data_IF_046888997311
#
_entry.id   IF_046888997311
#
_cell.length_a   1.000
_cell.length_b   1.000
_cell.length_c   1.000
_cell.angle_alpha   90.00
_cell.angle_beta   90.00
_cell.angle_gamma   90.00
#
_symmetry.space_group_name_H-M   'P 1'
#
loop_
_entity.id
_entity.type
_entity.pdbx_description
1 polymer ?
#
# COMPACT_ATOMS: atom_id res chain seq x y z
N UNK A 1 14.25 24.47 48.58
CA UNK A 1 12.54 24.31 47.98
C UNK A 1 11.96 25.21 47.00
N UNK A 2 12.40 26.55 47.48
CA UNK A 2 11.32 27.39 46.59
C UNK A 2 12.48 27.37 45.13
N UNK A 3 13.52 27.28 45.49
CA UNK A 3 13.98 27.57 43.81
C UNK A 3 13.66 25.82 42.88
N UNK A 4 13.23 24.76 43.45
CA UNK A 4 12.57 23.94 43.34
C UNK A 4 11.22 23.65 42.69
N UNK A 5 10.59 24.09 43.74
CA UNK A 5 9.40 24.60 42.68
C UNK A 5 8.90 25.61 41.72
N UNK A 6 9.89 26.80 41.53
CA UNK A 6 10.14 27.51 40.60
C UNK A 6 10.30 26.79 39.59
N UNK A 7 11.55 25.80 39.08
CA UNK A 7 11.93 24.82 38.48
C UNK A 7 10.74 23.73 37.74
N UNK A 8 10.06 23.60 38.31
CA UNK A 8 8.92 22.25 38.56
C UNK A 8 7.94 23.04 37.69
N UNK A 9 7.57 24.57 38.03
CA UNK A 9 6.52 25.65 37.95
C UNK A 9 6.93 25.65 35.91
N UNK A 10 8.03 26.10 35.55
CA UNK A 10 8.36 26.55 34.39
C UNK A 10 8.29 25.16 33.68
N UNK A 11 8.30 23.88 34.35
CA UNK A 11 8.53 22.57 33.34
C UNK A 11 6.86 22.61 32.60
N UNK A 12 5.98 23.12 34.04
CA UNK A 12 4.52 22.18 33.52
C UNK A 12 4.12 23.42 32.59
N UNK A 13 4.19 24.47 32.83
CA UNK A 13 4.14 26.37 31.37
C UNK A 13 4.64 25.48 30.46
N UNK A 14 5.89 25.22 29.86
CA UNK A 14 6.36 24.56 28.86
C UNK A 14 5.31 23.30 28.24
N UNK A 15 5.42 22.52 28.84
CA UNK A 15 4.55 21.09 28.44
C UNK A 15 3.16 21.31 28.06
N UNK A 16 2.46 22.77 29.01
CA UNK A 16 1.37 22.71 28.45
C UNK A 16 1.06 24.09 27.19
N UNK A 17 2.10 24.65 26.89
CA UNK A 17 2.34 24.87 25.18
C UNK A 17 2.55 24.04 24.60
N UNK A 18 3.11 22.89 24.45
CA UNK A 18 3.46 22.18 23.46
C UNK A 18 2.20 20.87 23.25
N UNK A 19 1.19 21.26 24.21
CA UNK A 19 -0.02 20.42 24.31
C UNK A 19 -1.35 21.53 23.18
N UNK A 20 -0.98 22.55 22.81
CA UNK A 20 -2.19 23.45 22.52
C UNK A 20 -1.66 23.46 20.87
N UNK A 21 -1.07 22.63 19.78
CA UNK A 21 -0.66 23.01 18.40
C UNK A 21 -2.03 22.56 17.86
N UNK A 22 -3.44 22.81 17.66
CA UNK A 22 -4.52 22.23 17.31
C UNK A 22 -4.41 23.20 16.13
N UNK A 23 -3.54 22.94 15.10
CA UNK A 23 -3.44 23.95 13.81
C UNK A 23 -5.02 23.40 13.13
N UNK A 24 -5.51 24.34 13.00
CA UNK A 24 -7.37 24.35 12.33
C UNK A 24 -6.67 24.59 11.50
N UNK A 25 -6.30 23.52 10.39
CA UNK A 25 -6.49 23.65 8.85
C UNK A 25 -7.72 23.97 8.39
N UNK A 26 -7.15 24.87 7.38
CA UNK A 26 -8.79 25.43 6.34
C UNK A 26 -8.82 24.89 5.90
N UNK A 27 -10.64 25.12 5.73
CA UNK A 27 -11.40 23.89 5.10
C UNK A 27 -10.91 23.61 3.83
N UNK A 28 -10.25 24.73 2.95
CA UNK A 28 -10.10 24.63 1.89
C UNK A 28 -8.57 23.78 1.17
N UNK A 29 -8.04 24.01 2.59
CA UNK A 29 -6.55 23.11 2.72
C UNK A 29 -6.81 21.59 2.94
N UNK A 30 -8.04 21.86 3.21
CA UNK A 30 -8.32 19.98 3.41
C UNK A 30 -9.08 19.55 2.07
N UNK A 31 -10.03 20.08 1.69
CA UNK A 31 -10.52 19.87 -0.11
C UNK A 31 -8.95 19.51 -0.96
N UNK A 32 -7.90 20.63 -0.70
CA UNK A 32 -6.96 20.22 -1.23
C UNK A 32 -6.07 18.93 -1.51
N UNK A 33 -6.35 18.70 -0.33
CA UNK A 33 -5.83 17.36 0.37
C UNK A 33 -6.30 16.04 -0.41
N UNK A 34 -7.91 16.13 -0.12
CA UNK A 34 -8.49 15.54 -0.47
C UNK A 34 -8.50 15.06 -1.66
N UNK A 35 -8.83 16.29 -2.71
CA UNK A 35 -8.42 16.22 -3.97
C UNK A 35 -7.06 15.45 -4.46
N UNK A 36 -5.97 16.14 -4.06
CA UNK A 36 -5.02 15.48 -3.90
C UNK A 36 -4.48 14.01 -3.98
N UNK A 37 -5.23 13.86 -2.96
CA UNK A 37 -5.38 11.97 -2.69
C UNK A 37 -6.26 11.40 -2.86
N UNK A 38 -7.59 11.31 -3.58
CA UNK A 38 -8.30 11.08 -4.67
C UNK A 38 -7.23 10.87 -5.73
N UNK A 39 -6.58 11.83 -6.59
CA UNK A 39 -5.55 11.66 -7.50
C UNK A 39 -4.96 10.55 -7.62
N UNK A 40 -4.14 10.46 -6.37
CA UNK A 40 -3.12 9.41 -5.99
C UNK A 40 -3.74 8.05 -5.94
N UNK A 41 -5.15 7.95 -5.44
CA UNK A 41 -5.30 6.59 -5.67
C UNK A 41 -6.18 6.29 -6.59
N UNK A 42 -6.67 7.07 -7.76
CA UNK A 42 -6.74 7.10 -9.01
C UNK A 42 -5.28 6.72 -10.12
N UNK A 43 -4.24 7.56 -9.72
CA UNK A 43 -3.08 6.53 -10.04
C UNK A 43 -2.54 5.49 -9.97
N UNK A 44 -2.86 4.76 -8.71
CA UNK A 44 -2.92 3.56 -8.03
C UNK A 44 -3.97 2.69 -8.69
N UNK A 45 -4.33 3.16 -9.62
CA UNK A 45 -5.50 2.34 -10.43
C UNK A 45 -6.96 1.73 -9.54
N UNK A 46 -7.28 2.60 -8.45
CA UNK A 46 -8.12 2.51 -7.48
C UNK A 46 -9.80 2.91 -8.05
N UNK A 47 -10.13 3.24 -9.75
CA UNK A 47 -10.95 3.63 -10.48
C UNK A 47 -11.75 1.89 -10.52
N UNK A 48 -10.75 1.32 -10.94
CA UNK A 48 -10.87 -0.44 -11.61
C UNK A 48 -10.54 -1.10 -10.52
N UNK A 49 -9.60 -0.99 -9.18
CA UNK A 49 -9.78 -2.09 -8.59
C UNK A 49 -9.89 -2.07 -7.27
N UNK A 50 -10.96 -0.72 -6.98
CA UNK A 50 -11.23 -0.46 -5.43
C UNK A 50 -12.65 0.43 -5.71
N UNK A 51 -13.21 0.45 -6.91
CA UNK A 51 -14.08 1.00 -7.08
C UNK A 51 -14.94 1.62 -6.72
N UNK A 52 -15.81 1.15 -5.32
CA UNK A 52 -16.72 1.28 -4.78
C UNK A 52 -16.42 2.00 -3.61
N UNK A 53 -14.91 2.25 -3.03
CA UNK A 53 -14.41 3.10 -1.82
C UNK A 53 -14.03 4.17 -2.73
N UNK A 54 -13.58 4.36 -3.96
CA UNK A 54 -12.94 5.64 -4.87
C UNK A 54 -14.33 6.06 -5.39
N UNK A 55 -15.27 5.57 -5.89
CA UNK A 55 -16.32 6.46 -5.71
C UNK A 55 -17.08 7.22 -4.62
N UNK A 56 -17.43 6.24 -3.41
CA UNK A 56 -17.85 7.11 -2.30
C UNK A 56 -16.98 7.98 -1.69
N UNK A 57 -15.73 7.93 -1.76
CA UNK A 57 -14.76 9.22 -1.49
C UNK A 57 -15.01 10.30 -2.51
N UNK A 58 -15.45 10.21 -3.38
CA UNK A 58 -15.42 11.39 -4.29
C UNK A 58 -16.64 11.57 -4.18
N UNK A 59 -18.00 11.03 -4.30
CA UNK A 59 -19.59 11.44 -3.28
C UNK A 59 -19.02 12.37 -1.85
N UNK A 60 -18.28 11.72 -1.30
CA UNK A 60 -18.63 12.35 0.08
C UNK A 60 -17.42 13.54 -0.44
N UNK A 61 -16.65 14.14 -1.17
CA UNK A 61 -16.07 14.93 -1.54
C UNK A 61 -16.83 16.45 -1.58
N UNK A 62 -17.89 15.70 -2.75
CA UNK A 62 -18.98 16.78 -3.29
C UNK A 62 -19.98 16.91 -2.57
N UNK A 63 -20.75 16.40 -1.46
CA UNK A 63 -21.28 16.20 -0.57
C UNK A 63 -20.44 17.03 0.44
N UNK A 64 -19.21 17.54 1.04
CA UNK A 64 -18.71 18.08 1.56
C UNK A 64 -18.76 19.41 1.07
N UNK A 65 -18.43 19.31 -0.48
CA UNK A 65 -18.19 21.30 -0.89
C UNK A 65 -19.65 22.27 -0.84
N UNK A 66 -21.05 21.12 -0.82
CA UNK A 66 -22.26 21.95 -0.61
C UNK A 66 -22.69 21.78 0.74
N UNK A 67 -21.94 21.06 1.64
CA UNK A 67 -22.86 21.21 3.12
C UNK A 67 -23.27 22.31 3.73
N UNK A 68 -23.97 22.84 4.15
CA UNK A 68 -24.16 24.37 4.89
C UNK A 68 -23.64 24.61 6.16
N UNK A 69 -23.44 23.58 7.00
CA UNK A 69 -23.09 23.84 8.24
C UNK A 69 -21.44 23.09 8.57
N UNK A 70 -20.46 24.22 8.58
CA UNK A 70 -19.29 23.94 9.01
C UNK A 70 -18.26 21.88 9.53
N UNK A 71 -19.22 21.90 11.06
CA UNK A 71 -18.87 20.79 11.11
C UNK A 71 -19.22 19.77 10.57
N UNK A 72 -20.28 19.61 9.48
CA UNK A 72 -20.61 18.68 8.86
C UNK A 72 -19.14 18.65 7.10
N UNK A 73 -19.19 20.12 6.94
CA UNK A 73 -18.17 20.19 5.85
C UNK A 73 -17.13 19.26 6.26
N UNK A 74 -16.05 19.84 7.08
CA UNK A 74 -15.30 19.25 7.58
C UNK A 74 -15.26 17.55 7.75
N UNK A 75 -16.10 16.98 8.03
CA UNK A 75 -16.59 15.79 8.89
C UNK A 75 -16.66 14.90 7.39
N UNK A 76 -16.90 15.43 6.45
CA UNK A 76 -17.42 14.75 4.93
C UNK A 76 -16.23 14.55 4.10
N UNK A 77 -15.47 16.01 4.26
CA UNK A 77 -14.16 15.91 3.56
C UNK A 77 -13.08 15.21 4.23
N UNK A 78 -13.00 15.08 5.97
CA UNK A 78 -12.18 13.61 6.77
C UNK A 78 -12.40 12.33 6.19
N UNK A 79 -13.82 12.01 5.78
CA UNK A 79 -14.66 11.45 5.40
C UNK A 79 -14.09 10.33 4.06
N UNK A 80 -14.22 12.01 3.12
CA UNK A 80 -13.34 11.71 2.02
C UNK A 80 -12.36 10.96 1.86
N UNK A 81 -11.59 11.97 2.64
CA UNK A 81 -9.96 11.50 2.53
C UNK A 81 -9.57 10.06 3.08
N UNK A 82 -10.51 9.64 4.01
CA UNK A 82 -9.80 8.23 4.77
C UNK A 82 -10.12 7.31 3.59
N UNK A 83 -11.41 7.45 2.76
CA UNK A 83 -12.30 6.40 1.78
C UNK A 83 -11.33 6.49 0.51
N UNK A 84 -10.97 7.85 0.47
CA UNK A 84 -9.57 7.95 -1.11
C UNK A 84 -8.19 6.82 -0.55
N UNK A 85 -8.09 7.14 0.90
CA UNK A 85 -6.42 6.23 1.23
C UNK A 85 -7.10 5.28 1.28
N UNK A 86 -8.10 4.72 1.68
CA UNK A 86 -8.92 2.88 1.75
C UNK A 86 -8.22 2.78 -0.02
N UNK A 87 -8.84 2.88 -0.72
CA UNK A 87 -9.33 2.96 -1.90
C UNK A 87 -8.03 2.81 -2.84
N UNK A 88 -6.30 3.43 -2.47
CA UNK A 88 -5.63 3.35 -2.82
C UNK A 88 -4.77 2.27 -2.32
N UNK A 89 -4.71 2.30 -1.04
CA UNK A 89 -4.52 0.83 -0.39
C UNK A 89 -5.01 -0.49 -1.08
N UNK A 90 -6.37 -0.49 -0.95
CA UNK A 90 -7.00 -1.60 -2.11
C UNK A 90 -6.20 -1.68 -3.19
N UNK A 91 -6.08 -0.85 -4.43
CA UNK A 91 -5.64 -1.17 -5.56
C UNK A 91 -4.34 -1.05 -5.45
N UNK A 92 -3.78 -0.62 -4.56
CA UNK A 92 -1.99 -1.62 -4.39
C UNK A 92 -1.68 -2.80 -3.76
N UNK A 93 -2.70 -3.29 -2.95
CA UNK A 93 -2.62 -4.81 -2.70
C UNK A 93 -3.31 -5.20 -3.49
N UNK A 94 -4.05 -5.02 -4.37
CA UNK A 94 -4.88 -5.94 -5.54
C UNK A 94 -3.59 -6.43 -6.93
N UNK A 95 -3.37 -5.19 -7.15
CA UNK A 95 -2.14 -4.82 -7.99
C UNK A 95 -0.79 -5.89 -7.32
N UNK A 96 -0.17 -5.83 -6.37
CA UNK A 96 0.72 -6.72 -5.57
C UNK A 96 -0.03 -8.27 -5.71
N UNK A 97 -0.87 -8.49 -5.28
CA UNK A 97 -1.61 -9.99 -5.44
C UNK A 97 -1.44 -10.83 -6.58
N UNK A 98 -2.18 -9.81 -7.65
CA UNK A 98 -1.89 -10.36 -9.02
C UNK A 98 -0.68 -10.62 -9.71
N UNK A 99 0.68 -9.41 -9.13
CA UNK A 99 2.02 -9.59 -9.66
C UNK A 99 2.67 -11.03 -9.25
N UNK A 100 2.28 -10.87 -7.57
CA UNK A 100 2.40 -12.14 -6.87
C UNK A 100 2.45 -13.89 -7.27
N UNK A 101 0.83 -13.92 -8.18
CA UNK A 101 0.12 -14.86 -8.80
C UNK A 101 1.17 -14.88 -10.13
N UNK A 102 1.40 -13.70 -10.87
CA UNK A 102 2.05 -13.89 -12.06
C UNK A 102 3.52 -14.39 -11.82
N UNK A 103 3.95 -14.19 -10.80
CA UNK A 103 5.42 -14.60 -10.74
C UNK A 103 5.20 -16.07 -10.26
N UNK A 104 4.85 -16.65 -9.28
CA UNK A 104 4.54 -17.81 -8.84
C UNK A 104 3.95 -19.23 -10.09
N UNK A 105 3.40 -18.28 -11.01
CA UNK A 105 2.95 -19.30 -11.90
C UNK A 105 4.33 -19.30 -12.88
N UNK A 106 5.38 -18.48 -12.89
CA UNK A 106 6.23 -18.28 -13.40
C UNK A 106 7.22 -19.04 -13.02
N UNK A 107 7.35 -19.42 -11.49
CA UNK A 107 8.49 -19.97 -10.98
C UNK A 107 7.86 -21.70 -10.70
N UNK A 108 6.81 -21.84 -10.87
CA UNK A 108 6.27 -23.50 -11.15
C UNK A 108 7.02 -23.70 -12.44
N UNK A 109 7.04 -22.69 -14.24
CA UNK A 109 7.02 -23.31 -14.98
C UNK A 109 9.05 -23.43 -15.12
N UNK A 110 9.42 -22.09 -14.72
CA UNK A 110 11.37 -22.54 -14.24
C UNK A 110 11.42 -24.15 -13.57
N UNK A 111 10.63 -24.48 -12.56
CA UNK A 111 10.81 -25.83 -12.09
C UNK A 111 10.71 -26.74 -12.27
N UNK A 112 9.42 -26.95 -13.37
CA UNK A 112 9.30 -27.82 -14.43
C UNK A 112 10.59 -28.10 -15.58
N UNK A 113 10.54 -26.79 -15.96
CA UNK A 113 12.22 -26.91 -16.85
C UNK A 113 13.05 -27.45 -16.36
N UNK A 114 13.67 -26.71 -15.46
CA UNK A 114 14.57 -27.42 -14.78
C UNK A 114 14.40 -28.89 -14.18
N UNK A 115 13.25 -29.44 -13.56
CA UNK A 115 13.52 -30.76 -13.51
C UNK A 115 13.36 -31.58 -14.79
N UNK A 116 12.95 -31.45 -15.16
CA UNK A 116 12.93 -31.98 -17.13
C UNK A 116 14.21 -31.95 -17.50
N UNK A 117 15.18 -30.76 -17.31
CA UNK A 117 16.76 -30.90 -18.15
C UNK A 117 17.52 -31.38 -17.15
N UNK A 118 17.23 -31.63 -15.81
CA UNK A 118 17.98 -32.84 -14.80
C UNK A 118 17.65 -34.00 -15.35
N UNK A 119 16.57 -34.41 -15.65
CA UNK A 119 16.19 -35.99 -15.79
C UNK A 119 16.89 -36.20 -17.43
N UNK A 120 16.71 -34.85 -17.97
CA UNK A 120 17.49 -35.54 -19.54
C UNK A 120 18.82 -35.99 -19.89
N UNK A 121 19.31 -34.78 -18.33
CA UNK A 121 20.83 -34.99 -17.92
C UNK A 121 21.46 -35.93 -17.49
N UNK A 122 20.45 -36.75 -16.85
CA UNK A 122 20.77 -38.01 -16.14
C UNK A 122 20.66 -39.21 -17.15
N UNK A 123 19.53 -39.20 -17.95
CA UNK A 123 19.50 -39.84 -18.63
C UNK A 123 20.81 -39.98 -20.40
N UNK A 124 21.16 -39.00 -20.46
CA UNK A 124 22.52 -39.24 -21.36
C UNK A 124 23.63 -39.32 -20.31
N UNK A 125 23.45 -39.29 -19.18
CA UNK A 125 24.83 -39.84 -18.60
C UNK A 125 24.77 -41.27 -18.26
N UNK A 126 23.77 -41.92 -17.79
CA UNK A 126 23.42 -43.11 -17.82
C UNK A 126 23.87 -43.74 -19.72
N UNK A 127 23.35 -43.27 -20.38
CA UNK A 127 23.84 -43.81 -21.39
C UNK A 127 25.07 -43.93 -22.29
N UNK A 128 25.42 -42.65 -21.45
CA UNK A 128 27.48 -42.60 -21.79
C UNK A 128 27.74 -43.47 -21.28
N UNK A 129 27.53 -43.73 -19.86
CA UNK A 129 28.43 -44.80 -18.92
C UNK A 129 27.76 -45.75 -19.51
N UNK A 130 26.77 -46.68 -20.47
CA UNK A 130 26.45 -48.00 -20.99
C UNK A 130 27.13 -47.57 -22.04
N UNK A 131 27.75 -47.31 -22.99
CA UNK A 131 28.50 -46.97 -24.15
C UNK A 131 29.93 -47.31 -24.14
N UNK A 132 30.25 -46.86 -22.93
CA UNK A 132 31.60 -46.70 -22.43
C UNK A 132 32.04 -47.73 -21.77
N UNK A 133 31.47 -48.15 -20.58
CA UNK A 133 31.31 -49.98 -20.62
C UNK A 133 31.22 -50.88 -21.90
N UNK A 134 30.51 -50.77 -22.25
CA UNK A 134 30.17 -51.89 -23.72
C UNK A 134 31.92 -51.70 -24.57
N UNK A 135 32.50 -50.48 -24.53
CA UNK A 135 34.00 -50.37 -25.18
C UNK A 135 34.68 -51.05 -24.25
N UNK A 136 34.77 -51.06 -23.10
CA UNK A 136 35.60 -51.45 -22.41
C UNK A 136 35.52 -52.85 -22.08
N UNK A 137 34.84 -53.83 -22.93
CA UNK A 137 34.67 -55.14 -22.53
C UNK A 137 34.81 -55.82 -24.14
N UNK A 138 35.46 -54.85 -25.10
CA UNK A 138 35.88 -55.77 -26.38
C UNK A 138 37.17 -55.41 -26.28
#
# INVERSE_FOLDING_TARGET
>A
MKLYILLLLSIIIVVCLIGCGAKTQSFNALLDDVTMQIDTAQKAGADQLASVEFNEAKTLLENAKVASKNKQKISLAEKAYAKALLSEALAKQISAEKEANRLDAELRIMEEEAAKIKSERQAVEEDLKRMLAEIENE
#
